data_IF_799374516097
#
_entry.id   IF_799374516097
#
_cell.length_a   1.000
_cell.length_b   1.000
_cell.length_c   1.000
_cell.angle_alpha   90.00
_cell.angle_beta   90.00
_cell.angle_gamma   90.00
#
_symmetry.space_group_name_H-M   'P 1'
#
loop_
_entity.id
_entity.type
_entity.pdbx_description
1 polymer ?
#
# COMPACT_ATOMS: atom_id res chain seq x y z
N UNK A 1 -18.03 3.77 -9.03
CA UNK A 1 -18.60 2.32 -8.57
C UNK A 1 -17.97 1.23 -9.88
N UNK A 2 -16.87 0.64 -9.49
CA UNK A 2 -16.34 -0.32 -10.03
C UNK A 2 -16.99 -1.20 -10.56
N UNK A 3 -17.19 -1.75 -11.80
CA UNK A 3 -17.59 -2.53 -12.61
C UNK A 3 -17.06 -3.84 -12.12
N UNK A 4 -18.14 -5.01 -12.00
CA UNK A 4 -17.69 -6.05 -11.22
C UNK A 4 -18.35 -7.22 -12.26
N UNK A 5 -17.81 -8.13 -12.66
CA UNK A 5 -18.29 -9.44 -13.92
C UNK A 5 -19.79 -9.86 -13.41
N UNK A 6 -20.74 -10.27 -14.33
CA UNK A 6 -21.50 -10.57 -13.89
C UNK A 6 -21.64 -12.09 -15.08
N UNK A 7 -21.72 -13.04 -13.89
CA UNK A 7 -21.55 -14.96 -14.39
C UNK A 7 -20.56 -15.08 -14.96
N UNK A 8 -20.52 -16.80 -14.58
CA UNK A 8 -19.35 -17.29 -14.68
C UNK A 8 -18.06 -17.23 -15.40
N UNK A 9 -19.13 -17.07 -17.15
CA UNK A 9 -17.84 -17.02 -18.19
C UNK A 9 -17.37 -15.42 -18.05
N UNK A 10 -18.19 -14.11 -17.23
CA UNK A 10 -17.34 -13.12 -17.20
C UNK A 10 -16.19 -13.09 -16.12
N UNK A 11 -16.64 -14.17 -14.92
CA UNK A 11 -15.45 -14.51 -14.04
C UNK A 11 -14.26 -14.74 -14.36
N UNK A 12 -14.23 -16.18 -15.34
CA UNK A 12 -13.28 -16.23 -15.75
C UNK A 12 -12.28 -15.50 -16.71
N UNK A 13 -13.44 -14.84 -17.27
CA UNK A 13 -12.64 -13.87 -18.15
C UNK A 13 -11.61 -12.84 -17.58
N UNK A 14 -12.22 -12.43 -16.10
CA UNK A 14 -11.56 -11.30 -15.33
C UNK A 14 -10.09 -12.23 -14.76
N UNK A 15 -10.53 -13.29 -14.33
CA UNK A 15 -9.56 -14.26 -13.82
C UNK A 15 -8.33 -14.33 -14.47
N UNK A 16 -8.42 -14.85 -15.91
CA UNK A 16 -7.34 -14.90 -16.78
C UNK A 16 -6.69 -13.72 -17.03
N UNK A 17 -7.79 -12.75 -17.02
CA UNK A 17 -6.57 -11.23 -17.41
C UNK A 17 -5.98 -10.60 -16.25
N UNK A 18 -6.62 -10.87 -14.72
CA UNK A 18 -5.71 -10.18 -13.79
C UNK A 18 -4.72 -11.24 -13.60
N UNK A 19 -4.58 -12.18 -13.26
CA UNK A 19 -3.43 -13.74 -13.59
C UNK A 19 -2.48 -13.02 -14.70
N UNK A 20 -2.65 -13.41 -15.61
CA UNK A 20 -1.82 -12.62 -16.64
C UNK A 20 -0.97 -11.21 -16.37
N UNK A 21 -1.89 -10.58 -16.23
CA UNK A 21 -1.51 -9.05 -15.16
C UNK A 21 -0.44 -8.87 -14.59
N UNK A 22 -0.63 -10.18 -13.30
CA UNK A 22 -0.14 -9.89 -12.43
C UNK A 22 1.28 -11.15 -12.24
N UNK A 23 1.76 -11.88 -13.28
CA UNK A 23 2.78 -12.41 -14.03
C UNK A 23 3.73 -11.06 -14.78
N UNK A 24 2.96 -10.34 -15.42
CA UNK A 24 3.90 -9.20 -16.36
C UNK A 24 4.08 -8.15 -15.75
N UNK A 25 3.61 -7.64 -14.51
CA UNK A 25 3.93 -6.99 -12.93
C UNK A 25 5.30 -7.50 -12.32
N UNK A 26 5.05 -9.15 -12.08
CA UNK A 26 6.61 -9.65 -11.54
C UNK A 26 7.54 -9.91 -12.58
N UNK A 27 7.12 -10.29 -13.91
CA UNK A 27 7.96 -10.18 -14.65
C UNK A 27 9.24 -8.97 -15.12
N UNK A 28 8.70 -7.94 -15.00
CA UNK A 28 8.96 -6.21 -15.91
C UNK A 28 7.98 -5.08 -15.00
N UNK A 29 7.40 -5.12 -14.13
CA UNK A 29 6.50 -4.05 -13.47
C UNK A 29 5.41 -4.04 -14.70
N UNK A 30 4.86 -1.99 -14.26
CA UNK A 30 4.11 -1.41 -15.06
C UNK A 30 4.69 -1.24 -16.67
N UNK A 31 5.97 -1.43 -17.21
CA UNK A 31 6.09 -1.39 -18.27
C UNK A 31 5.79 -2.48 -19.13
N UNK A 32 6.02 -3.92 -18.62
CA UNK A 32 5.98 -4.74 -19.31
C UNK A 32 4.39 -5.24 -19.31
N UNK A 33 3.48 -4.48 -18.31
CA UNK A 33 2.21 -5.01 -18.08
C UNK A 33 1.01 -4.19 -19.25
N UNK A 34 1.76 -4.51 -20.59
CA UNK A 34 1.17 -3.22 -21.75
C UNK A 34 -0.25 -4.15 -21.88
N UNK A 35 -1.16 -3.07 -22.34
CA UNK A 35 -2.54 -4.25 -23.02
C UNK A 35 -1.81 -4.93 -24.01
N UNK A 36 -1.38 -4.97 -24.80
CA UNK A 36 -1.28 -6.02 -25.68
C UNK A 36 -0.60 -7.40 -25.15
N UNK A 37 0.64 -6.80 -24.50
CA UNK A 37 1.00 -8.04 -23.88
C UNK A 37 -0.18 -9.19 -22.45
N UNK A 38 -0.89 -8.14 -22.45
CA UNK A 38 -1.84 -9.09 -20.99
C UNK A 38 -2.93 -9.81 -22.12
N UNK A 39 -3.12 -9.00 -23.38
CA UNK A 39 -4.51 -9.62 -24.66
C UNK A 39 -3.28 -10.86 -24.99
N UNK A 40 -2.25 -10.76 -25.13
CA UNK A 40 -1.65 -11.78 -25.98
C UNK A 40 -1.24 -12.75 -24.93
N UNK A 41 -0.74 -12.87 -23.74
CA UNK A 41 -0.57 -13.58 -22.45
C UNK A 41 -2.32 -14.20 -21.93
N UNK A 42 -3.11 -13.44 -21.74
CA UNK A 42 -4.37 -14.13 -21.63
C UNK A 42 -5.44 -14.50 -22.59
N UNK A 43 -4.69 -14.39 -23.87
CA UNK A 43 -5.61 -15.11 -25.20
C UNK A 43 -7.30 -14.10 -25.09
N UNK A 44 -6.85 -13.12 -24.33
CA UNK A 44 -8.94 -12.02 -24.60
C UNK A 44 -8.24 -10.72 -25.45
N UNK A 45 -9.33 -10.56 -26.61
CA UNK A 45 -9.21 -9.73 -26.90
C UNK A 45 -8.71 -8.17 -26.45
N UNK A 46 -8.19 -7.08 -26.84
CA UNK A 46 -8.19 -5.70 -26.17
C UNK A 46 -9.63 -5.08 -26.01
N UNK A 47 -10.49 -4.90 -26.87
CA UNK A 47 -12.06 -4.68 -26.52
C UNK A 47 -11.97 -5.21 -25.14
N UNK A 48 -12.53 -6.91 -25.32
CA UNK A 48 -13.03 -7.26 -24.06
C UNK A 48 -12.37 -6.78 -22.63
N UNK A 49 -10.97 -6.68 -23.09
CA UNK A 49 -10.11 -5.88 -21.51
C UNK A 49 -11.00 -4.82 -21.17
N UNK A 50 -10.65 -3.20 -22.65
CA UNK A 50 -11.46 -2.14 -22.66
C UNK A 50 -12.75 -1.94 -22.01
N UNK A 51 -13.63 -2.82 -22.04
CA UNK A 51 -14.85 -3.09 -21.99
C UNK A 51 -15.10 -3.27 -20.40
N UNK A 52 -14.09 -3.90 -19.93
CA UNK A 52 -14.11 -4.39 -18.33
C UNK A 52 -13.27 -3.30 -17.06
N UNK A 53 -11.91 -2.65 -17.75
CA UNK A 53 -11.17 -1.54 -17.03
C UNK A 53 -10.76 -0.25 -17.87
N UNK A 54 -11.13 0.60 -17.04
CA UNK A 54 -10.88 2.00 -18.08
C UNK A 54 -9.90 2.26 -18.46
N UNK A 55 -8.90 1.32 -18.18
CA UNK A 55 -7.09 1.91 -18.27
C UNK A 55 -6.31 0.64 -18.09
N UNK A 56 -5.02 0.83 -18.55
CA UNK A 56 -3.90 -0.07 -18.07
C UNK A 56 -3.85 0.15 -16.87
N UNK A 57 -4.03 1.50 -15.73
CA UNK A 57 -3.54 1.54 -14.92
C UNK A 57 -4.41 1.00 -14.30
N UNK A 58 -6.30 1.15 -14.19
CA UNK A 58 -7.34 0.27 -13.30
C UNK A 58 -6.43 -1.04 -13.31
N UNK A 59 -6.76 -1.69 -14.43
CA UNK A 59 -5.93 -3.42 -14.24
C UNK A 59 -5.06 -3.12 -13.72
N UNK A 60 -3.70 -2.96 -13.81
CA UNK A 60 -2.66 -3.48 -12.95
C UNK A 60 -2.80 -3.05 -11.46
N UNK A 61 -3.56 -1.96 -10.97
CA UNK A 61 -4.08 -0.96 -9.96
C UNK A 61 -4.59 -2.67 -9.25
N UNK A 62 -6.14 -3.26 -9.77
CA UNK A 62 -6.66 -4.20 -9.50
C UNK A 62 -5.71 -5.56 -9.17
N UNK A 63 -5.08 -5.96 -10.07
CA UNK A 63 -3.99 -7.08 -10.34
C UNK A 63 -3.20 -7.22 -9.38
N UNK A 64 -2.38 -5.83 -8.89
CA UNK A 64 -1.21 -5.66 -8.06
C UNK A 64 -1.90 -5.37 -6.59
N UNK A 65 -3.24 -4.91 -6.33
CA UNK A 65 -3.84 -5.05 -5.29
C UNK A 65 -4.39 -6.30 -4.74
N UNK A 66 -4.72 -7.11 -5.49
CA UNK A 66 -5.14 -8.77 -4.97
C UNK A 66 -3.13 -9.49 -4.97
N UNK A 67 -2.34 -9.31 -5.77
CA UNK A 67 -0.96 -9.87 -5.33
C UNK A 67 -0.65 -9.46 -3.87
N UNK A 68 -1.42 -8.46 -3.49
CA UNK A 68 -1.01 -7.35 -2.15
C UNK A 68 -2.02 -7.94 -1.19
N UNK A 69 -3.30 -8.85 -1.31
CA UNK A 69 -3.97 -9.19 -0.58
C UNK A 69 -3.64 -10.11 0.78
N UNK A 70 -2.77 -10.12 0.72
CA UNK A 70 -2.24 -11.49 2.05
C UNK A 70 -2.58 -10.68 3.12
N UNK A 71 -2.69 -11.13 4.36
CA UNK A 71 -2.48 -10.55 5.38
C UNK A 71 -1.42 -9.90 6.08
N UNK A 72 -2.25 -8.45 6.57
CA UNK A 72 -0.89 -7.43 6.66
C UNK A 72 -1.27 -7.38 8.39
N UNK A 73 -0.71 -8.39 9.21
CA UNK A 73 -0.45 -8.25 10.60
C UNK A 73 -0.27 -7.36 11.19
N UNK A 74 -1.10 -6.39 11.91
CA UNK A 74 -0.64 -5.27 12.45
C UNK A 74 0.21 -5.58 13.92
N UNK A 75 1.48 -4.66 14.01
CA UNK A 75 2.38 -4.48 15.20
C UNK A 75 1.58 -4.92 16.53
N UNK A 76 1.94 -5.47 17.50
CA UNK A 76 1.24 -5.21 18.72
C UNK A 76 2.14 -5.47 19.68
N UNK A 77 2.92 -4.49 19.96
CA UNK A 77 3.81 -4.18 21.09
C UNK A 77 2.90 -3.83 22.40
N UNK A 78 2.07 -3.36 22.54
CA UNK A 78 1.59 -2.89 23.67
C UNK A 78 1.61 -1.57 23.62
N UNK A 79 2.25 -0.79 22.90
CA UNK A 79 2.93 0.97 22.78
C UNK A 79 2.36 1.50 21.64
N UNK A 80 1.82 2.56 21.28
CA UNK A 80 2.07 3.25 19.88
C UNK A 80 3.37 3.76 19.46
N UNK A 81 4.05 4.02 19.94
CA UNK A 81 5.38 4.38 19.69
C UNK A 81 6.51 2.99 18.97
N UNK A 82 6.03 1.87 19.67
CA UNK A 82 6.14 0.34 18.92
C UNK A 82 5.81 0.16 18.15
N UNK A 83 4.56 -0.26 18.09
CA UNK A 83 3.03 -0.57 17.10
C UNK A 83 3.78 0.50 15.44
N UNK A 84 3.69 1.82 15.32
CA UNK A 84 3.65 2.93 14.39
C UNK A 84 5.38 2.64 13.93
N UNK A 85 6.36 2.09 14.96
CA UNK A 85 7.82 2.34 14.62
C UNK A 85 8.26 1.26 13.44
N UNK A 86 7.27 -0.14 14.17
CA UNK A 86 7.82 -1.40 13.44
C UNK A 86 6.83 -1.04 12.12
N UNK A 87 5.73 -0.43 11.91
CA UNK A 87 4.51 -0.05 10.82
C UNK A 87 5.70 0.82 9.84
N UNK A 88 5.69 1.48 10.14
CA UNK A 88 7.26 2.33 9.29
C UNK A 88 8.45 1.55 8.44
N UNK A 89 8.86 0.67 9.52
CA UNK A 89 10.31 0.02 9.24
C UNK A 89 9.64 -0.93 8.23
N UNK A 90 8.46 -1.67 8.28
CA UNK A 90 7.96 -2.63 7.09
C UNK A 90 7.30 -2.14 5.91
N UNK A 91 6.75 -0.53 5.61
CA UNK A 91 6.73 0.18 4.77
C UNK A 91 7.91 0.06 4.13
N UNK A 92 8.89 1.09 5.10
CA UNK A 92 10.03 1.06 4.10
C UNK A 92 11.10 0.13 3.08
N UNK A 93 10.88 -1.07 4.12
CA UNK A 93 11.51 -1.92 3.09
C UNK A 93 10.81 -2.73 2.28
N UNK A 94 9.28 -2.62 2.88
CA UNK A 94 7.87 -2.95 1.39
C UNK A 94 8.63 -1.88 -0.05
N UNK A 95 8.48 -0.53 0.24
CA UNK A 95 9.21 0.37 -1.03
C UNK A 95 10.68 -0.29 -1.80
N UNK A 96 11.93 -0.40 -0.69
CA UNK A 96 12.66 -1.45 -0.65
C UNK A 96 12.60 -2.67 -1.85
N UNK A 97 11.86 -3.08 -1.87
CA UNK A 97 11.47 -4.43 -2.84
C UNK A 97 11.45 -4.38 -3.98
N UNK A 98 11.20 -5.15 -4.97
CA UNK A 98 11.11 -5.46 -6.20
C UNK A 98 9.55 -4.54 -5.89
N UNK A 99 8.81 -5.26 -5.35
CA UNK A 99 7.14 -5.21 -5.44
C UNK A 99 7.17 -3.55 -5.01
N UNK A 100 7.98 -3.00 -4.34
CA UNK A 100 8.13 -1.42 -3.98
C UNK A 100 8.39 -0.83 -5.27
N UNK A 101 9.38 -1.26 -6.39
CA UNK A 101 8.66 -0.91 -7.56
C UNK A 101 7.97 -0.45 -8.39
N UNK A 102 7.20 -1.69 -8.46
CA UNK A 102 6.23 -2.06 -9.01
C UNK A 102 4.89 -0.85 -8.46
N UNK A 103 4.69 -0.92 -7.09
CA UNK A 103 4.06 0.49 -6.20
C UNK A 103 4.73 1.78 -6.87
N UNK A 104 5.28 1.74 -6.94
CA UNK A 104 6.24 3.60 -7.13
C UNK A 104 5.99 3.95 -8.88
N UNK A 105 6.06 3.08 -9.90
CA UNK A 105 5.30 2.70 -10.88
C UNK A 105 3.85 3.08 -11.55
N UNK A 106 3.16 2.59 -10.36
CA UNK A 106 1.58 2.12 -10.48
C UNK A 106 1.25 3.70 -10.32
N UNK A 107 1.65 4.36 -8.96
CA UNK A 107 1.13 5.69 -7.73
C UNK A 107 1.69 6.72 -8.84
N UNK A 108 3.05 6.77 -9.65
CA UNK A 108 3.26 7.70 -10.86
C UNK A 108 1.92 7.54 -11.99
N UNK A 109 1.92 6.63 -12.13
CA UNK A 109 0.87 6.42 -13.61
C UNK A 109 -0.29 6.94 -12.91
N UNK A 110 -0.86 6.77 -11.89
CA UNK A 110 -2.20 7.38 -11.02
C UNK A 110 -2.31 8.97 -11.58
N UNK A 111 -0.72 9.81 -11.69
CA UNK A 111 -0.75 11.35 -11.89
C UNK A 111 -1.36 11.73 -13.28
N UNK A 112 -1.58 10.96 -14.02
CA UNK A 112 -2.14 10.77 -15.18
C UNK A 112 -3.49 10.62 -15.73
N UNK A 113 -3.71 9.20 -14.81
CA UNK A 113 -5.03 8.83 -15.02
C UNK A 113 -5.69 8.15 -13.62
N UNK A 114 -6.87 9.78 -13.48
CA UNK A 114 -8.01 9.39 -12.61
C UNK A 114 -8.46 8.43 -11.88
N UNK A 115 -9.01 7.75 -13.46
CA UNK A 115 -9.96 6.83 -13.39
C UNK A 115 -8.79 5.23 -12.72
N UNK A 116 -7.23 5.13 -12.87
CA UNK A 116 -6.35 4.73 -12.78
C UNK A 116 -6.79 4.48 -10.95
N UNK A 117 -6.25 5.68 -10.36
CA UNK A 117 -6.06 6.48 -9.20
C UNK A 117 -7.08 5.78 -8.41
N UNK A 118 -8.35 5.82 -8.91
CA UNK A 118 -9.56 5.56 -8.10
C UNK A 118 -9.32 4.13 -8.05
N UNK A 119 -9.29 3.20 -8.70
CA UNK A 119 -9.17 1.83 -8.77
C UNK A 119 -7.71 1.54 -7.67
N UNK A 120 -6.96 2.35 -7.69
CA UNK A 120 -5.27 2.16 -6.53
C UNK A 120 -5.93 2.56 -5.09
N UNK A 121 -6.74 3.32 -5.00
CA UNK A 121 -7.21 3.22 -4.17
C UNK A 121 -8.46 2.64 -3.06
N UNK A 122 -9.09 1.93 -3.85
CA UNK A 122 -9.96 1.04 -4.04
C UNK A 122 -9.20 -0.17 -3.72
N UNK A 123 -8.34 -0.95 -4.43
CA UNK A 123 -7.64 -2.59 -4.66
C UNK A 123 -6.41 -2.36 -3.64
N UNK A 124 -5.81 -1.51 -3.25
CA UNK A 124 -4.35 -1.63 -2.58
C UNK A 124 -4.48 -0.41 -1.41
N UNK A 125 -4.77 0.64 -1.58
CA UNK A 125 -4.76 1.92 -0.44
C UNK A 125 -5.73 1.46 0.66
N UNK A 126 -6.99 1.33 0.56
CA UNK A 126 -8.05 1.28 1.32
C UNK A 126 -8.01 0.36 2.37
N UNK A 127 -6.89 -0.94 2.47
CA UNK A 127 -7.05 -1.96 3.53
C UNK A 127 -6.22 -1.46 3.89
N UNK A 128 -4.44 -1.07 3.67
CA UNK A 128 -3.98 -0.13 4.18
C UNK A 128 -4.18 0.71 5.15
N UNK A 129 -4.67 2.01 4.60
CA UNK A 129 -5.77 3.09 5.63
C UNK A 129 -6.05 2.46 6.16
N UNK A 130 -7.03 1.26 6.31
CA UNK A 130 -7.44 1.05 7.58
C UNK A 130 -6.66 0.50 8.24
N UNK A 131 -5.87 -0.64 8.09
CA UNK A 131 -5.12 -1.00 9.37
C UNK A 131 -3.89 0.39 9.70
N UNK A 132 -3.38 0.93 9.40
CA UNK A 132 -3.31 2.24 10.21
C UNK A 132 -4.33 3.21 11.06
N UNK A 133 -5.17 3.08 10.46
CA UNK A 133 -7.00 3.70 11.40
C UNK A 133 -6.47 2.80 12.34
N UNK A 134 -6.70 1.41 12.29
CA UNK A 134 -6.87 0.60 13.65
C UNK A 134 -5.46 0.76 14.55
N UNK A 135 -3.97 1.21 14.24
CA UNK A 135 -2.95 1.33 15.02
C UNK A 135 -3.28 2.61 15.40
N UNK A 136 -3.72 3.49 15.06
CA UNK A 136 -4.50 5.04 15.76
C UNK A 136 -4.88 4.89 16.51
N UNK A 137 -6.02 4.83 16.21
CA UNK A 137 -7.65 3.99 16.95
C UNK A 137 -6.80 3.57 18.30
N UNK A 138 -6.07 2.59 18.38
CA UNK A 138 -5.79 1.84 19.70
C UNK A 138 -4.70 2.75 20.51
N UNK A 139 -3.83 3.35 20.00
CA UNK A 139 -2.98 5.07 20.49
C UNK A 139 -3.94 5.66 21.71
N UNK A 140 -4.91 6.23 20.51
CA UNK A 140 -6.04 7.04 21.19
C UNK A 140 -6.80 6.45 22.45
N UNK A 141 -7.16 5.11 22.28
CA UNK A 141 -8.11 4.37 23.57
C UNK A 141 -7.03 3.86 24.38
N UNK A 142 -5.44 4.19 24.28
CA UNK A 142 -4.43 4.06 25.24
C UNK A 142 -4.33 5.35 25.88
N UNK A 143 -4.98 6.68 25.48
CA UNK A 143 -3.98 8.34 26.38
C UNK A 143 -2.84 8.05 25.44
N UNK A 144 -2.41 7.63 24.32
CA UNK A 144 -1.04 7.72 24.11
C UNK A 144 -0.97 9.07 22.75
N UNK A 145 -2.22 8.94 21.88
CA UNK A 145 -2.18 9.61 20.70
C UNK A 145 -3.33 10.85 20.83
N UNK A 146 -2.93 12.10 20.62
CA UNK A 146 -3.97 12.99 20.40
C UNK A 146 -5.21 12.57 19.32
N UNK A 147 -6.65 12.27 20.20
CA UNK A 147 -7.28 12.31 18.87
C UNK A 147 -7.80 13.17 18.05
N UNK A 148 -7.19 14.90 18.15
CA UNK A 148 -7.55 15.84 17.64
C UNK A 148 -7.07 15.29 15.79
N UNK A 149 -5.63 15.02 16.18
CA UNK A 149 -5.01 15.04 14.87
C UNK A 149 -6.02 14.12 13.42
N UNK A 150 -6.19 14.07 12.48
CA UNK A 150 -6.86 13.27 11.75
C UNK A 150 -5.57 12.16 11.31
N UNK A 151 -6.04 11.25 11.38
CA UNK A 151 -5.13 9.49 10.78
C UNK A 151 -4.88 10.07 9.23
N UNK A 152 -5.59 10.62 8.62
CA UNK A 152 -5.00 11.08 7.55
C UNK A 152 -3.54 12.12 7.52
N UNK A 153 -3.41 12.61 8.22
CA UNK A 153 -2.06 13.45 8.54
C UNK A 153 -1.41 12.40 9.12
N UNK A 154 -1.66 11.30 10.12
CA UNK A 154 -0.88 10.53 10.82
C UNK A 154 0.05 9.68 9.21
N UNK A 155 -0.91 9.00 8.63
CA UNK A 155 -0.23 8.74 7.15
C UNK A 155 0.83 9.37 6.66
N UNK A 156 0.01 10.94 6.12
CA UNK A 156 0.83 11.17 5.81
C UNK A 156 2.91 11.58 5.96
N UNK A 157 2.43 12.26 7.29
CA UNK A 157 3.73 12.38 7.98
C UNK A 157 4.40 11.21 8.28
N UNK A 158 4.08 9.85 8.54
CA UNK A 158 4.65 8.79 8.51
C UNK A 158 5.15 8.41 6.91
N UNK A 159 4.78 8.16 5.81
CA UNK A 159 4.81 7.02 4.71
C UNK A 159 4.86 8.46 4.18
N UNK A 160 5.20 9.52 3.81
CA UNK A 160 5.00 10.36 2.97
C UNK A 160 6.76 11.10 2.24
N UNK A 161 7.05 10.93 3.58
CA UNK A 161 8.83 10.99 3.14
C UNK A 161 9.40 9.68 2.75
N UNK A 162 8.90 8.19 3.16
CA UNK A 162 9.24 7.52 2.46
C UNK A 162 8.99 7.29 0.90
N UNK A 163 7.96 7.42 0.69
CA UNK A 163 7.55 7.35 -1.05
C UNK A 163 8.46 8.28 -1.73
N UNK A 164 8.70 9.49 -1.40
CA UNK A 164 9.01 10.90 -2.13
C UNK A 164 10.38 10.38 -1.82
N UNK A 165 11.60 9.75 -0.70
CA UNK A 165 12.82 8.69 -0.67
C UNK A 165 12.86 8.17 -2.16
N UNK A 166 11.74 7.04 -2.13
CA UNK A 166 11.72 5.59 -2.96
C UNK A 166 11.70 6.77 -4.68
N UNK A 167 11.03 7.73 -4.68
CA UNK A 167 10.94 8.35 -6.29
C UNK A 167 11.76 9.10 -6.67
N UNK A 168 12.67 9.77 -5.74
CA UNK A 168 13.83 10.35 -5.98
C UNK A 168 15.35 10.04 -5.99
N UNK A 169 14.76 9.16 -4.84
CA UNK A 169 16.62 7.99 -4.57
C UNK A 169 17.62 9.39 -3.88
N UNK A 170 16.62 10.39 -3.14
CA UNK A 170 17.59 11.13 -2.60
C UNK A 170 18.16 10.80 -1.31
N UNK A 171 17.86 9.48 -0.51
CA UNK A 171 17.95 8.90 0.37
C UNK A 171 17.86 7.61 0.38
N UNK A 172 18.28 6.15 1.07
CA UNK A 172 18.22 5.36 1.48
C UNK A 172 17.03 4.79 2.14
N UNK A 173 16.88 3.85 1.78
CA UNK A 173 15.58 3.01 2.31
C UNK A 173 16.11 1.63 3.53
N UNK A 174 16.79 2.20 4.77
CA UNK A 174 17.26 1.10 5.73
C UNK A 174 15.94 1.58 6.47
N UNK A 175 16.56 0.37 7.40
CA UNK A 175 15.69 0.06 8.96
C UNK A 175 16.31 0.92 9.87
N UNK A 176 17.66 1.70 9.73
CA UNK A 176 17.99 2.67 10.62
C UNK A 176 17.00 4.03 10.35
N UNK A 177 16.86 4.05 9.25
CA UNK A 177 16.56 5.72 8.62
C UNK A 177 14.97 5.55 8.88
N UNK A 178 14.23 4.44 8.53
CA UNK A 178 12.94 4.35 8.89
C UNK A 178 12.74 4.53 10.09
N UNK A 179 13.44 3.85 11.57
CA UNK A 179 13.19 3.94 12.74
C UNK A 179 13.43 5.61 13.00
N UNK A 180 14.63 5.66 12.74
CA UNK A 180 14.78 7.51 13.00
C UNK A 180 13.66 8.43 12.50
N UNK A 181 13.27 8.29 11.01
CA UNK A 181 12.13 8.57 10.76
C UNK A 181 11.01 8.57 11.36
N UNK A 182 10.21 7.37 12.03
CA UNK A 182 9.47 7.34 12.64
C UNK A 182 9.39 7.84 14.47
N UNK A 183 10.82 7.84 14.46
CA UNK A 183 10.98 8.17 16.07
C UNK A 183 11.03 9.93 15.76
N UNK A 184 11.50 10.82 14.79
CA UNK A 184 11.31 11.91 14.42
C UNK A 184 9.64 12.57 14.22
N UNK A 185 9.09 11.39 13.87
CA UNK A 185 7.34 12.07 13.60
C UNK A 185 6.65 11.81 14.75
N UNK A 186 6.83 10.48 15.39
CA UNK A 186 5.98 10.37 16.58
C UNK A 186 6.19 11.64 17.72
N UNK A 187 7.14 12.17 18.11
CA UNK A 187 7.48 13.56 18.77
C UNK A 187 6.05 14.06 18.29
N UNK A 188 6.35 14.43 17.31
CA UNK A 188 4.97 15.64 17.25
C UNK A 188 3.53 14.64 17.33
N UNK A 189 3.54 13.98 17.06
CA UNK A 189 2.31 13.06 16.94
C UNK A 189 1.97 12.16 18.40
N UNK A 190 2.38 11.96 19.01
CA UNK A 190 2.24 11.52 20.36
C UNK A 190 2.65 12.48 21.65
N UNK A 191 1.98 12.33 22.69
CA UNK A 191 1.43 12.70 23.94
C UNK A 191 3.18 12.79 24.74
N UNK A 192 3.64 13.57 25.70
CA UNK A 192 4.56 13.22 26.22
C UNK A 192 5.02 12.21 26.85
N UNK A 193 3.80 11.87 27.75
CA UNK A 193 3.62 10.66 28.39
C UNK A 193 4.04 9.24 27.58
N UNK A 194 3.19 9.39 26.34
CA UNK A 194 3.82 8.28 25.41
C UNK A 194 5.13 8.17 24.98
N UNK A 195 5.76 9.22 24.96
CA UNK A 195 7.17 9.23 24.44
C UNK A 195 8.37 8.55 25.59
N UNK A 196 7.74 8.98 27.06
CA UNK A 196 8.27 8.59 28.08
C UNK A 196 8.24 6.75 28.31
N UNK A 197 6.89 6.51 28.14
CA UNK A 197 6.26 4.92 28.15
C UNK A 197 7.73 3.74 27.94
N UNK A 198 8.75 3.28 29.21
CA UNK A 198 8.50 2.20 28.41
C UNK A 198 8.05 0.59 27.57
N UNK A 199 8.82 0.59 26.87
CA UNK A 199 8.42 -0.76 25.62
C UNK A 199 8.08 -1.94 26.41
N UNK A 200 6.69 -2.29 26.76
CA UNK A 200 6.29 -3.49 27.36
C UNK A 200 6.71 -4.48 26.00
N UNK A 201 7.60 -5.36 26.70
CA UNK A 201 7.76 -6.41 25.92
C UNK A 201 6.77 -7.32 25.70
N UNK A 202 6.04 -7.95 24.71
CA UNK A 202 5.27 -9.15 24.56
C UNK A 202 5.61 -10.62 25.58
N UNK A 203 4.51 -10.96 26.60
CA UNK A 203 5.11 -12.49 27.04
C UNK A 203 5.60 -13.43 25.92
N UNK A 204 6.78 -13.97 26.18
CA UNK A 204 7.19 -15.06 25.26
C UNK A 204 6.49 -16.14 26.26
N UNK A 205 6.20 -17.25 24.37
CA UNK A 205 5.26 -18.31 24.50
C UNK A 205 6.02 -18.83 24.00
#
# INVERSE_FOLDING_TARGET
>A
MVAHPTGPRSERIHETVLLATQELLSEGGLPAATVDAIAARSQVSKATIYKHWPSRTALAAKAFGRMMAQALPLPDTGAAVGDLTEQVVRVSAFYGSERGVVFAQLLAACVDDPAGAAYFREYFLAGRRAAITELWQRAVDRGEADPSIAVDDVIDILFGPLIFRRLTGHYTLTEHHARALAGTALKALLTADALSSPHRTPPEE
#
